data_IF_727532796949
#
_entry.id   IF_727532796949
#
_cell.length_a   1.000
_cell.length_b   1.000
_cell.length_c   1.000
_cell.angle_alpha   90.00
_cell.angle_beta   90.00
_cell.angle_gamma   90.00
#
_symmetry.space_group_name_H-M   'P 1'
#
loop_
_entity.id
_entity.type
_entity.pdbx_description
1 polymer ?
#
# COMPACT_ATOMS: atom_id res chain seq x y z
N UNK A 1 15.48 29.57 -15.25
CA UNK A 1 14.45 30.11 -14.14
C UNK A 1 13.66 28.58 -13.59
N UNK A 2 14.11 28.48 -12.37
CA UNK A 2 13.47 27.44 -11.39
C UNK A 2 12.00 28.72 -11.22
N UNK A 3 10.88 27.81 -11.18
CA UNK A 3 9.57 28.05 -10.88
C UNK A 3 9.45 27.81 -9.46
N UNK A 4 9.20 28.24 -8.93
CA UNK A 4 8.62 28.52 -7.00
C UNK A 4 7.40 27.77 -7.13
N UNK A 5 6.92 26.87 -6.34
CA UNK A 5 5.32 26.42 -6.44
C UNK A 5 4.86 27.70 -6.05
N UNK A 6 3.44 27.91 -6.34
CA UNK A 6 2.63 28.72 -5.57
C UNK A 6 1.82 27.94 -4.04
N UNK A 7 1.80 28.72 -3.44
CA UNK A 7 0.89 28.28 -2.30
C UNK A 7 -0.38 27.22 -2.74
N UNK A 8 -0.91 27.76 -3.27
CA UNK A 8 -1.92 26.95 -3.85
C UNK A 8 -1.42 25.52 -4.68
N UNK A 9 -0.83 25.58 -5.17
CA UNK A 9 0.16 24.26 -5.77
C UNK A 9 0.70 23.11 -4.51
N UNK A 10 1.11 23.98 -4.00
CA UNK A 10 1.30 23.94 -2.21
C UNK A 10 0.38 22.77 -1.87
N UNK A 11 -0.66 23.15 -1.34
CA UNK A 11 -1.52 22.57 -1.29
C UNK A 11 -2.38 22.00 -1.71
N UNK A 12 -2.64 21.80 -3.03
CA UNK A 12 -2.98 20.70 -4.24
C UNK A 12 -2.16 19.38 -3.76
N UNK A 13 -0.96 19.82 -3.67
CA UNK A 13 -0.08 18.29 -3.20
C UNK A 13 -0.09 18.00 -1.90
N UNK A 14 0.00 18.64 -0.94
CA UNK A 14 -0.37 17.54 0.26
C UNK A 14 -1.95 17.22 0.21
N UNK A 15 -2.64 17.99 -0.13
CA UNK A 15 -4.31 17.36 -0.31
C UNK A 15 -4.24 15.79 -1.31
N UNK A 16 -3.34 15.88 -2.51
CA UNK A 16 -2.65 15.05 -3.14
C UNK A 16 -2.15 13.61 -2.18
N UNK A 17 -1.63 13.71 -1.45
CA UNK A 17 -0.65 12.96 -0.56
C UNK A 17 -1.46 12.58 0.34
N UNK A 18 -2.05 13.68 0.89
CA UNK A 18 -3.27 13.07 1.94
C UNK A 18 -4.20 12.07 1.45
N UNK A 19 -4.88 12.39 0.38
CA UNK A 19 -5.46 11.38 0.27
C UNK A 19 -5.25 9.96 -0.59
N UNK A 20 -4.04 9.87 -1.09
CA UNK A 20 -2.99 8.88 -1.17
C UNK A 20 -2.38 7.86 -0.02
N UNK A 21 -2.64 8.31 0.67
CA UNK A 21 -1.78 8.25 1.79
C UNK A 21 -3.12 7.32 2.58
N UNK A 22 -4.50 7.78 2.68
CA UNK A 22 -5.87 7.04 3.00
C UNK A 22 -6.29 6.55 2.18
N UNK A 23 -5.85 6.25 1.06
CA UNK A 23 -5.85 5.08 0.20
C UNK A 23 -5.49 3.40 0.33
N UNK A 24 -4.06 4.11 0.20
CA UNK A 24 -3.18 3.23 0.99
C UNK A 24 -3.21 2.67 1.78
N UNK A 25 -3.63 3.34 3.23
CA UNK A 25 -4.31 2.95 4.58
C UNK A 25 -5.02 1.63 4.51
N UNK A 26 -6.32 1.81 3.65
CA UNK A 26 -7.51 1.19 3.56
C UNK A 26 -7.19 0.03 2.91
N UNK A 27 -6.62 -0.08 1.80
CA UNK A 27 -6.62 -0.95 0.85
C UNK A 27 -5.23 -2.42 1.41
N UNK A 28 -4.54 -1.47 2.85
CA UNK A 28 -3.77 -2.61 3.44
C UNK A 28 -4.46 -3.11 4.63
N UNK A 29 -5.56 -2.21 5.27
CA UNK A 29 -6.56 -2.92 6.09
C UNK A 29 -7.47 -3.72 5.71
N UNK A 30 -7.85 -3.25 4.50
CA UNK A 30 -8.90 -4.68 3.93
C UNK A 30 -7.93 -5.89 3.70
N UNK A 31 -6.84 -5.71 3.13
CA UNK A 31 -6.02 -7.07 3.00
C UNK A 31 -5.92 -7.79 4.24
N UNK A 32 -5.33 -7.06 5.30
CA UNK A 32 -5.30 -7.70 6.26
C UNK A 32 -6.42 -8.70 7.03
N UNK A 33 -7.40 -7.78 6.99
CA UNK A 33 -9.07 -8.53 7.83
C UNK A 33 -9.09 -9.76 6.71
N UNK A 34 -9.35 -9.61 5.16
CA UNK A 34 -10.30 -10.00 4.49
C UNK A 34 -8.81 -11.64 4.33
N UNK A 35 -7.87 -11.54 4.36
CA UNK A 35 -6.91 -12.55 4.22
C UNK A 35 -6.72 -12.86 6.09
N UNK A 36 -6.98 -12.75 6.71
CA UNK A 36 -6.90 -13.18 8.16
C UNK A 36 -5.54 -13.07 8.57
N UNK A 37 -4.72 -12.27 8.37
CA UNK A 37 -3.29 -11.78 8.03
C UNK A 37 -2.86 -11.46 9.33
N UNK A 38 -1.92 -12.80 10.33
CA UNK A 38 -1.90 -12.42 11.51
C UNK A 38 -0.99 -11.34 12.07
N UNK A 39 -0.58 -10.26 13.28
CA UNK A 39 0.24 -9.24 13.55
C UNK A 39 1.31 -10.01 13.29
N UNK A 40 1.75 -10.63 13.84
CA UNK A 40 3.33 -11.54 14.19
C UNK A 40 3.60 -12.30 13.02
N UNK A 41 4.96 -12.31 12.57
CA UNK A 41 5.53 -12.94 11.48
C UNK A 41 6.81 -12.35 11.01
N UNK A 42 6.90 -13.14 9.58
CA UNK A 42 8.32 -12.53 8.70
C UNK A 42 7.44 -12.28 7.16
N UNK A 43 6.75 -12.25 7.48
CA UNK A 43 5.90 -11.39 6.07
C UNK A 43 6.73 -10.29 5.37
N UNK A 44 7.42 -9.88 5.99
CA UNK A 44 8.79 -8.74 5.38
C UNK A 44 9.16 -9.26 4.41
N UNK A 45 9.81 -10.77 4.89
CA UNK A 45 10.88 -11.47 4.37
C UNK A 45 10.11 -12.28 2.59
N UNK A 46 9.05 -12.35 2.79
CA UNK A 46 8.41 -12.42 1.67
C UNK A 46 8.19 -11.22 0.90
N UNK A 47 7.55 -10.44 1.24
CA UNK A 47 7.73 -9.44 0.74
C UNK A 47 8.48 -8.34 0.03
N UNK A 48 9.97 -9.54 0.17
CA UNK A 48 11.83 -8.62 0.12
C UNK A 48 11.41 -6.94 0.84
N UNK A 49 10.86 -7.14 1.61
CA UNK A 49 11.43 -5.79 2.34
C UNK A 49 12.69 -5.55 2.87
N UNK A 50 13.71 -4.73 3.30
CA UNK A 50 14.70 -4.59 3.46
C UNK A 50 15.00 -4.69 5.06
N UNK A 51 14.01 -3.99 5.43
CA UNK A 51 14.10 -4.04 6.90
C UNK A 51 13.31 -4.73 7.50
N UNK A 52 13.32 -5.66 8.96
CA UNK A 52 12.05 -6.26 9.56
C UNK A 52 11.04 -5.56 10.23
N UNK A 53 10.11 -6.10 10.63
CA UNK A 53 8.58 -5.48 10.97
C UNK A 53 7.71 -6.70 11.16
N UNK A 54 6.98 -6.48 11.61
CA UNK A 54 5.71 -7.05 11.63
C UNK A 54 4.95 -7.06 10.30
N UNK A 55 3.79 -8.34 10.26
CA UNK A 55 3.06 -8.77 9.28
C UNK A 55 2.31 -7.24 8.54
N UNK A 56 1.42 -6.37 9.46
CA UNK A 56 0.84 -5.80 9.61
C UNK A 56 1.65 -4.15 9.05
N UNK A 57 2.62 -4.14 9.29
CA UNK A 57 3.59 -3.06 8.85
C UNK A 57 4.28 -3.52 7.61
N UNK A 58 4.59 -4.84 7.13
CA UNK A 58 4.90 -5.12 5.97
C UNK A 58 4.11 -5.37 5.11
N UNK A 59 2.55 -5.33 4.79
CA UNK A 59 1.79 -5.24 4.02
C UNK A 59 1.83 -3.98 3.85
N UNK A 60 1.63 -2.58 4.85
CA UNK A 60 1.57 -1.01 4.28
C UNK A 60 2.51 -0.78 3.83
N UNK A 61 4.03 -1.25 4.10
CA UNK A 61 4.72 -0.65 3.06
C UNK A 61 5.22 -1.31 1.67
N UNK A 62 4.50 -2.71 1.43
CA UNK A 62 4.38 -2.87 0.17
C UNK A 62 3.23 -2.61 -0.67
N UNK A 63 2.16 -2.47 0.12
CA UNK A 63 0.80 -1.39 -0.55
C UNK A 63 1.63 -0.44 -1.06
N UNK A 64 2.12 0.41 -0.38
CA UNK A 64 2.68 1.86 -0.58
C UNK A 64 3.70 1.74 -1.77
N UNK A 65 4.34 0.95 -1.66
CA UNK A 65 5.52 0.45 -2.46
C UNK A 65 4.93 0.19 -4.12
N UNK A 66 3.23 -0.46 -4.46
CA UNK A 66 2.71 -0.87 -5.11
C UNK A 66 1.86 0.03 -5.45
N UNK A 67 1.67 0.99 -4.96
CA UNK A 67 0.49 1.88 -5.05
C UNK A 67 0.28 2.73 -6.21
N UNK A 68 1.65 2.87 -6.63
CA UNK A 68 1.80 3.93 -7.71
C UNK A 68 2.02 3.60 -9.27
N UNK A 69 1.95 2.22 -9.13
CA UNK A 69 2.11 0.86 -10.46
C UNK A 69 0.58 0.63 -10.84
N UNK A 70 -0.24 0.07 -9.41
CA UNK A 70 -1.55 -0.62 -9.97
C UNK A 70 -2.55 0.50 -9.80
N UNK A 71 -2.84 1.97 -9.39
CA UNK A 71 -3.09 2.96 -8.81
C UNK A 71 -4.65 2.90 -10.65
N UNK A 72 -5.69 2.49 -10.25
CA UNK A 72 -6.27 2.48 -11.62
C UNK A 72 -7.64 3.57 -10.88
N UNK A 73 -6.96 4.36 -10.20
CA UNK A 73 -8.78 5.26 -8.95
C UNK A 73 -9.52 4.66 -8.79
N UNK A 74 -9.85 3.00 -9.33
CA UNK A 74 -11.08 2.51 -8.41
C UNK A 74 -10.75 1.27 -7.30
N UNK A 75 -11.17 1.62 -6.04
CA UNK A 75 -10.90 0.92 -4.71
C UNK A 75 -11.05 -0.60 -5.15
N UNK A 76 -11.86 -1.30 -5.64
CA UNK A 76 -12.19 -2.89 -6.11
C UNK A 76 -11.17 -3.43 -6.93
N UNK A 77 -11.06 -3.01 -8.07
CA UNK A 77 -9.55 -2.55 -8.56
C UNK A 77 -8.32 -3.32 -7.78
N UNK A 78 -8.28 -1.92 -7.71
CA UNK A 78 -6.63 -1.82 -6.99
C UNK A 78 -6.28 -3.00 -5.81
N UNK A 79 -7.65 -3.40 -4.58
CA UNK A 79 -7.51 -4.58 -3.90
C UNK A 79 -7.71 -5.97 -4.69
N UNK A 80 -8.53 -6.03 -5.42
CA UNK A 80 -8.61 -7.32 -6.39
C UNK A 80 -6.59 -7.38 -7.04
N UNK A 81 -6.12 -6.79 -7.44
CA UNK A 81 -4.78 -6.72 -8.13
C UNK A 81 -3.78 -7.14 -6.76
N UNK A 82 -3.96 -6.23 -5.91
CA UNK A 82 -2.93 -6.63 -4.69
C UNK A 82 -3.47 -7.81 -3.65
N UNK A 83 -4.61 -7.99 -3.49
CA UNK A 83 -4.52 -9.79 -3.70
C UNK A 83 -3.92 -10.79 -4.30
N UNK A 84 -4.52 -10.59 -5.19
CA UNK A 84 -3.76 -11.34 -6.61
C UNK A 84 -2.10 -11.78 -6.44
N UNK A 85 -1.47 -10.35 -6.13
CA UNK A 85 0.02 -10.06 -6.32
C UNK A 85 0.71 -11.25 -4.77
N UNK A 86 -0.16 -10.36 -3.73
CA UNK A 86 0.32 -10.65 -2.33
C UNK A 86 -0.22 -13.02 -2.59
N UNK A 87 -0.73 -13.23 -2.91
CA UNK A 87 -1.46 -15.24 -3.08
C UNK A 87 -0.24 -15.46 -3.65
N UNK A 88 0.40 -14.80 -4.62
CA UNK A 88 1.62 -15.29 -5.52
C UNK A 88 2.59 -15.19 -5.00
N UNK A 89 2.76 -14.03 -4.01
CA UNK A 89 4.10 -14.12 -3.34
C UNK A 89 4.32 -15.51 -2.25
N UNK A 90 2.81 -14.99 -1.48
CA UNK A 90 2.78 -16.14 -0.36
C UNK A 90 1.35 -16.73 -0.17
N UNK A 91 1.08 -17.72 -0.60
CA UNK A 91 -0.28 -18.84 -1.06
C UNK A 91 -0.62 -19.48 0.34
N UNK A 92 -0.01 -19.17 1.25
CA UNK A 92 -0.51 -19.04 2.92
C UNK A 92 -1.92 -18.56 2.74
N UNK A 93 -1.88 -17.28 2.33
CA UNK A 93 -3.35 -16.46 2.02
C UNK A 93 -4.41 -17.00 1.49
N UNK A 94 -4.03 -18.32 0.51
CA UNK A 94 -5.11 -18.33 -0.54
C UNK A 94 -6.22 -18.78 0.14
#
# INVERSE_FOLDING_TARGET
>A
MINQPTIEQLIDEITLQKQTKMRIDSLSRALIQNLYIPYCGDLYFHLKLTKACDNHTAIKRWVNEKFNEIDTGDFDSNYRILKQQLLAIDPTYA
#
